data_IF_189166881227
#
_entry.id   IF_189166881227
#
_cell.length_a   1.000
_cell.length_b   1.000
_cell.length_c   1.000
_cell.angle_alpha   90.00
_cell.angle_beta   90.00
_cell.angle_gamma   90.00
#
_symmetry.space_group_name_H-M   'P 1'
#
loop_
_entity.id
_entity.type
_entity.pdbx_description
1 polymer ?
#
# COMPACT_ATOMS: atom_id res chain seq x y z
N UNK A 1 0.43 -0.09 -13.49
CA UNK A 1 -0.71 0.24 -12.23
C UNK A 1 0.23 0.26 -11.41
N UNK A 2 0.74 -1.61 -10.70
CA UNK A 2 1.32 -1.52 -9.59
C UNK A 2 2.45 -0.79 -9.30
N UNK A 3 3.13 -0.17 -10.59
CA UNK A 3 4.13 0.97 -10.22
C UNK A 3 3.86 2.25 -9.25
N UNK A 4 2.35 2.86 -9.63
CA UNK A 4 1.95 3.87 -8.93
C UNK A 4 1.30 3.64 -7.44
N UNK A 5 1.04 2.40 -7.20
CA UNK A 5 0.63 1.75 -5.96
C UNK A 5 1.69 2.06 -5.33
N UNK A 6 2.75 1.67 -5.63
CA UNK A 6 3.94 1.54 -5.19
C UNK A 6 4.58 2.86 -5.00
N UNK A 7 4.54 3.62 -6.02
CA UNK A 7 4.82 4.97 -4.92
C UNK A 7 3.72 5.44 -4.38
N UNK A 8 2.74 5.62 -4.25
CA UNK A 8 1.85 5.51 -2.12
C UNK A 8 2.27 4.92 -1.40
N UNK A 9 2.78 3.82 -1.69
CA UNK A 9 3.44 3.12 -0.43
C UNK A 9 4.50 3.64 -0.20
N UNK A 10 5.24 4.10 -1.20
CA UNK A 10 6.80 4.81 -0.72
C UNK A 10 6.42 5.88 -0.25
N UNK A 11 5.73 7.09 -0.74
CA UNK A 11 5.16 8.27 -0.02
C UNK A 11 4.56 8.30 1.04
N UNK A 12 4.12 6.86 1.80
CA UNK A 12 3.87 6.72 3.02
C UNK A 12 4.41 6.33 3.95
N UNK A 13 5.57 5.61 3.72
CA UNK A 13 6.56 5.21 4.50
C UNK A 13 7.15 6.48 4.28
N UNK A 14 7.94 7.19 3.94
CA UNK A 14 8.06 8.80 4.06
C UNK A 14 7.85 9.69 4.99
N UNK A 15 6.47 9.48 4.82
CA UNK A 15 5.62 10.34 5.88
C UNK A 15 5.68 9.36 6.95
N UNK A 16 5.99 8.34 7.37
CA UNK A 16 5.82 7.67 8.86
C UNK A 16 7.43 8.17 9.89
N UNK A 17 8.49 7.83 8.55
CA UNK A 17 9.83 8.39 9.02
C UNK A 17 10.05 9.77 9.41
N UNK A 18 9.17 10.95 8.59
CA UNK A 18 9.45 12.19 8.56
C UNK A 18 8.83 12.16 10.01
N UNK A 19 7.55 12.09 9.92
CA UNK A 19 6.98 12.24 11.50
C UNK A 19 7.79 11.56 12.39
N UNK A 20 8.17 10.32 12.32
CA UNK A 20 8.62 10.14 13.34
C UNK A 20 9.91 10.66 14.44
N UNK A 21 10.95 11.59 12.70
CA UNK A 21 12.11 12.27 13.17
C UNK A 21 11.94 13.89 12.76
N UNK A 22 11.14 13.94 13.16
CA UNK A 22 10.35 15.57 12.90
C UNK A 22 11.35 16.68 13.97
N UNK A 23 11.60 16.09 15.10
CA UNK A 23 12.79 16.88 16.15
C UNK A 23 13.97 16.59 15.15
N UNK A 24 14.72 15.58 14.91
CA UNK A 24 15.94 15.19 14.70
C UNK A 24 16.09 16.08 13.08
N UNK A 25 15.00 16.31 12.47
CA UNK A 25 15.02 17.04 10.65
C UNK A 25 14.85 19.02 11.02
N UNK A 26 14.00 18.61 12.04
CA UNK A 26 13.94 20.26 12.55
C UNK A 26 15.53 20.81 13.07
N UNK A 27 16.08 20.18 14.35
CA UNK A 27 17.50 19.98 14.65
C UNK A 27 18.50 20.23 13.61
N UNK A 28 18.45 19.69 12.86
CA UNK A 28 19.26 19.46 10.91
C UNK A 28 19.22 20.90 10.25
N UNK A 29 17.85 21.14 10.14
CA UNK A 29 17.72 22.47 9.60
C UNK A 29 18.20 23.29 10.31
N UNK A 30 17.96 24.00 11.26
CA UNK A 30 18.24 24.82 12.33
C UNK A 30 19.86 24.94 12.58
N UNK A 31 20.38 23.53 12.38
CA UNK A 31 21.74 23.81 12.67
C UNK A 31 22.98 24.11 11.16
N UNK A 32 22.06 23.83 9.84
CA UNK A 32 22.59 24.29 8.86
C UNK A 32 22.37 25.62 8.34
N UNK A 33 21.32 26.24 9.60
CA UNK A 33 20.97 28.04 9.34
C UNK A 33 22.44 28.28 9.98
N UNK A 34 23.11 28.05 11.21
CA UNK A 34 23.85 28.44 12.04
C UNK A 34 23.13 28.94 13.29
N UNK A 35 22.06 27.94 13.90
CA UNK A 35 21.83 28.04 15.13
C UNK A 35 21.57 27.20 15.96
N UNK A 36 22.27 27.82 17.28
CA UNK A 36 22.68 27.32 17.87
C UNK A 36 21.77 26.35 18.59
N UNK A 37 21.52 25.04 18.08
CA UNK A 37 20.31 24.24 18.81
C UNK A 37 20.89 23.29 20.71
N UNK A 38 20.17 23.79 21.60
CA UNK A 38 20.17 23.81 22.44
C UNK A 38 19.02 22.44 22.60
N UNK A 39 19.38 21.55 23.69
CA UNK A 39 18.77 20.39 24.76
C UNK A 39 17.12 20.72 24.84
N UNK A 40 17.18 22.22 25.37
CA UNK A 40 16.17 22.75 25.80
C UNK A 40 14.82 23.10 24.36
N UNK A 41 13.55 23.06 24.90
CA UNK A 41 12.72 23.36 23.40
C UNK A 41 12.94 24.91 23.50
N UNK A 42 13.62 25.57 22.16
CA UNK A 42 13.88 26.77 22.36
C UNK A 42 12.46 27.36 21.29
N UNK A 43 12.04 28.55 21.15
CA UNK A 43 11.13 29.28 20.16
C UNK A 43 11.61 28.98 18.72
N UNK A 44 12.40 29.15 18.63
CA UNK A 44 12.97 28.92 17.00
C UNK A 44 12.68 26.71 16.94
N UNK A 45 13.30 26.11 17.43
CA UNK A 45 12.87 24.69 17.26
C UNK A 45 11.54 24.48 16.99
N UNK A 46 10.35 24.88 18.08
CA UNK A 46 9.17 24.76 18.30
C UNK A 46 8.80 25.43 16.93
N UNK A 47 9.08 26.14 16.09
CA UNK A 47 8.34 27.38 15.27
C UNK A 47 8.76 25.81 13.57
N UNK A 48 10.14 25.36 13.64
CA UNK A 48 10.49 24.80 13.30
C UNK A 48 9.63 23.29 13.18
N UNK A 49 9.93 23.10 14.43
CA UNK A 49 8.81 21.75 14.30
C UNK A 49 7.31 21.46 13.59
N UNK A 50 6.98 22.69 13.85
CA UNK A 50 5.38 23.23 13.74
C UNK A 50 5.13 23.62 12.36
N UNK A 51 6.32 23.68 11.21
CA UNK A 51 6.76 23.80 9.91
C UNK A 51 6.79 22.40 9.67
N UNK A 52 7.07 21.55 10.04
CA UNK A 52 7.86 20.80 9.77
C UNK A 52 6.06 19.51 9.78
N UNK A 53 5.47 19.94 10.87
CA UNK A 53 4.24 19.43 11.19
C UNK A 53 3.36 19.80 9.79
N UNK A 54 2.71 20.81 9.84
CA UNK A 54 2.33 21.67 8.43
C UNK A 54 2.68 20.69 6.82
N UNK A 55 3.95 20.69 6.72
CA UNK A 55 4.63 20.14 5.86
C UNK A 55 4.09 18.60 5.78
N UNK A 56 3.95 17.80 7.02
CA UNK A 56 3.18 16.23 6.97
C UNK A 56 1.87 16.20 6.31
N UNK A 57 1.15 17.56 7.47
CA UNK A 57 -0.56 17.48 7.20
C UNK A 57 -0.39 17.56 5.26
N UNK A 58 0.13 18.11 5.12
CA UNK A 58 0.18 18.69 3.22
C UNK A 58 0.65 17.73 2.39
N UNK A 59 1.53 17.19 2.74
CA UNK A 59 1.99 15.92 2.11
C UNK A 59 0.82 15.01 2.60
N UNK A 60 0.60 14.48 3.69
CA UNK A 60 -0.61 13.36 3.68
C UNK A 60 -1.93 13.80 2.95
N UNK A 61 -2.32 15.27 2.87
CA UNK A 61 -3.65 15.43 1.98
C UNK A 61 -3.29 14.95 0.30
N UNK A 62 -1.85 15.12 -0.19
CA UNK A 62 -1.57 15.09 -1.27
C UNK A 62 -2.16 13.48 -1.85
N UNK A 63 -0.88 12.97 -0.93
CA UNK A 63 -1.00 11.32 -1.14
C UNK A 63 -1.98 10.82 -1.37
N UNK A 64 -3.49 11.18 0.12
CA UNK A 64 -4.73 10.78 -0.24
C UNK A 64 -5.37 11.14 -1.21
N UNK A 65 -5.49 12.14 -2.06
CA UNK A 65 -5.83 12.80 -3.36
C UNK A 65 -5.52 12.33 -4.61
N UNK A 66 -3.65 11.82 -4.40
CA UNK A 66 -3.20 11.17 -5.90
C UNK A 66 -4.06 9.24 -5.78
N UNK A 67 -4.14 9.07 -4.30
CA UNK A 67 -4.63 7.37 -3.98
C UNK A 67 -6.01 7.87 -4.24
N UNK A 68 -6.81 7.90 -3.95
CA UNK A 68 -8.48 8.69 -4.95
C UNK A 68 -8.70 8.56 -6.10
N UNK A 69 -7.68 9.61 -6.77
CA UNK A 69 -7.77 9.64 -8.17
C UNK A 69 -7.15 8.28 -9.41
N UNK A 70 -5.85 7.93 -8.37
CA UNK A 70 -5.85 6.39 -8.96
C UNK A 70 -6.46 5.26 -8.60
N UNK A 71 -7.68 5.36 -7.56
CA UNK A 71 -8.57 4.40 -7.55
C UNK A 71 -9.68 4.61 -8.37
N UNK A 72 -10.50 5.73 -8.36
CA UNK A 72 -11.06 6.13 -9.43
C UNK A 72 -10.70 6.04 -10.96
N UNK A 73 -9.47 6.12 -11.72
CA UNK A 73 -8.78 5.72 -12.73
C UNK A 73 -8.96 4.23 -12.88
N UNK A 74 -8.74 3.54 -12.17
CA UNK A 74 -8.28 2.23 -12.07
C UNK A 74 -9.09 1.09 -11.85
N UNK A 75 -10.39 1.36 -10.91
CA UNK A 75 -11.10 0.70 -10.47
C UNK A 75 -11.95 -0.20 -11.07
N UNK A 76 -12.24 0.22 -12.13
CA UNK A 76 -12.97 -0.86 -13.52
C UNK A 76 -11.87 -1.72 -13.70
N UNK A 77 -10.99 -1.10 -14.65
CA UNK A 77 -9.74 -1.92 -14.90
C UNK A 77 -8.73 -3.16 -14.17
N UNK A 78 -9.07 -2.71 -12.67
CA UNK A 78 -8.40 -3.96 -11.56
C UNK A 78 -9.97 -4.95 -11.64
N UNK A 79 -11.00 -4.76 -11.60
CA UNK A 79 -11.69 -5.60 -11.38
C UNK A 79 -12.16 -6.50 -12.34
N UNK A 80 -11.90 -5.89 -13.74
CA UNK A 80 -11.91 -6.68 -15.02
C UNK A 80 -10.53 -7.54 -15.17
N UNK A 81 -9.24 -7.23 -14.29
CA UNK A 81 -8.00 -7.79 -14.28
C UNK A 81 -8.54 -8.65 -13.66
N UNK A 82 -8.90 -8.72 -12.41
CA UNK A 82 -9.77 -9.97 -11.34
C UNK A 82 -10.45 -11.07 -11.93
N UNK A 83 -11.66 -10.63 -12.89
CA UNK A 83 -12.14 -11.58 -13.26
C UNK A 83 -11.69 -12.43 -14.45
N UNK A 84 -10.95 -11.43 -15.24
CA UNK A 84 -10.08 -12.15 -16.29
C UNK A 84 -9.34 -13.22 -15.77
N UNK A 85 -8.59 -12.62 -15.03
CA UNK A 85 -7.01 -13.22 -13.94
C UNK A 85 -7.84 -15.04 -13.26
N UNK A 86 -8.85 -15.08 -12.87
CA UNK A 86 -9.38 -16.20 -12.68
C UNK A 86 -9.77 -17.13 -13.69
N UNK A 87 -10.20 -16.51 -14.71
CA UNK A 87 -10.46 -17.53 -15.71
C UNK A 87 -9.55 -17.88 -16.66
N UNK A 88 -8.49 -17.20 -16.43
CA UNK A 88 -7.12 -17.78 -17.24
C UNK A 88 -6.17 -19.06 -16.21
N UNK A 89 -6.25 -18.54 -15.06
CA UNK A 89 -5.93 -19.51 -13.89
C UNK A 89 -6.35 -20.46 -13.71
N UNK A 90 -7.79 -20.54 -14.24
CA UNK A 90 -8.59 -21.75 -14.16
C UNK A 90 -8.29 -22.85 -15.26
N UNK A 91 -8.73 -22.00 -17.04
CA UNK A 91 -8.23 -22.64 -18.07
C UNK A 91 -6.74 -22.96 -17.92
N UNK A 92 -5.57 -22.40 -17.79
CA UNK A 92 -4.07 -22.52 -17.89
C UNK A 92 -3.97 -23.95 -17.21
N UNK A 93 -4.20 -23.92 -15.78
CA UNK A 93 -4.35 -25.31 -14.93
C UNK A 93 -4.90 -26.18 -15.90
N UNK A 94 -6.15 -26.29 -16.14
CA UNK A 94 -6.83 -27.64 -16.70
C UNK A 94 -5.73 -27.82 -18.21
N UNK A 95 -5.21 -26.93 -18.97
CA UNK A 95 -4.13 -27.02 -20.20
C UNK A 95 -3.12 -27.93 -19.64
N UNK A 96 -2.80 -27.67 -18.61
CA UNK A 96 -1.67 -28.48 -17.97
C UNK A 96 -1.81 -29.62 -17.62
N UNK A 97 -2.79 -29.55 -17.21
CA UNK A 97 -3.21 -31.64 -16.99
C UNK A 97 -3.82 -32.00 -18.17
N UNK A 98 -3.43 -31.57 -19.66
CA UNK A 98 -3.93 -32.19 -20.96
C UNK A 98 -2.41 -32.68 -22.00
N UNK A 99 -1.99 -31.75 -21.48
CA UNK A 99 -0.40 -31.73 -22.32
C UNK A 99 1.01 -32.38 -21.54
N UNK A 100 1.16 -33.70 -22.21
CA UNK A 100 2.32 -34.25 -22.01
C UNK A 100 3.46 -33.88 -21.03
N UNK A 101 3.70 -34.59 -19.62
CA UNK A 101 4.72 -34.02 -18.68
C UNK A 101 5.97 -34.18 -19.09
N UNK A 102 7.27 -32.56 -18.72
CA UNK A 102 7.95 -32.42 -19.24
C UNK A 102 8.12 -32.05 -21.09
N UNK A 103 7.46 -31.91 -21.55
CA UNK A 103 7.18 -31.17 -22.80
C UNK A 103 7.46 -29.71 -22.75
N UNK A 104 8.12 -29.19 -24.01
CA UNK A 104 7.98 -27.81 -24.04
C UNK A 104 7.29 -26.68 -23.77
N UNK A 105 5.81 -27.07 -24.20
CA UNK A 105 4.77 -26.39 -24.15
C UNK A 105 4.31 -26.30 -22.94
N UNK A 106 4.72 -27.57 -22.35
CA UNK A 106 4.17 -27.87 -20.08
C UNK A 106 5.01 -26.42 -19.83
N UNK A 107 6.38 -26.56 -19.94
CA UNK A 107 7.10 -25.47 -19.02
C UNK A 107 6.71 -24.28 -19.45
N UNK A 108 6.22 -23.45 -20.81
CA UNK A 108 6.01 -22.60 -21.12
C UNK A 108 4.61 -22.15 -20.57
N UNK A 109 3.63 -23.36 -20.23
CA UNK A 109 2.51 -22.86 -19.64
C UNK A 109 2.73 -22.45 -18.31
N UNK A 110 3.71 -23.67 -17.57
CA UNK A 110 3.86 -23.40 -15.69
C UNK A 110 4.81 -21.95 -16.04
N UNK A 111 5.38 -21.72 -16.34
CA UNK A 111 6.02 -20.12 -16.69
C UNK A 111 4.61 -18.63 -16.90
N UNK A 112 4.17 -19.19 -17.63
CA UNK A 112 3.10 -18.35 -17.90
C UNK A 112 2.29 -18.00 -16.78
N UNK A 113 1.64 -19.09 -16.46
CA UNK A 113 1.04 -19.66 -15.09
C UNK A 113 1.82 -18.74 -13.82
N UNK A 114 3.08 -18.91 -13.90
CA UNK A 114 3.99 -18.19 -13.21
C UNK A 114 3.74 -16.65 -12.82
N UNK A 115 4.31 -15.75 -13.90
CA UNK A 115 4.34 -14.70 -14.13
C UNK A 115 2.89 -13.83 -14.29
N UNK A 116 1.58 -15.11 -14.72
CA UNK A 116 0.18 -14.11 -14.25
C UNK A 116 -0.32 -14.45 -12.75
N UNK A 117 -0.04 -15.31 -11.80
CA UNK A 117 0.43 -15.29 -10.46
C UNK A 117 1.44 -13.88 -9.95
N UNK A 118 2.23 -13.70 -10.24
CA UNK A 118 3.11 -12.69 -9.63
C UNK A 118 2.68 -11.80 -9.73
N UNK A 119 2.39 -10.95 -11.55
CA UNK A 119 1.38 -9.68 -11.76
C UNK A 119 0.34 -9.34 -10.67
N UNK A 120 -0.78 -10.07 -10.69
CA UNK A 120 -1.66 -9.98 -9.67
C UNK A 120 -1.23 -9.86 -7.81
N UNK A 121 -0.15 -10.95 -7.82
CA UNK A 121 0.84 -10.84 -6.01
C UNK A 121 1.42 -10.01 -6.10
N UNK A 122 1.70 -9.41 -6.93
CA UNK A 122 2.59 -7.57 -6.87
C UNK A 122 0.96 -6.69 -6.97
N UNK A 123 0.24 -6.33 -7.13
CA UNK A 123 -0.66 -5.61 -7.17
C UNK A 123 -1.49 -5.51 -5.75
N UNK A 124 -1.83 -7.31 -5.42
CA UNK A 124 -2.02 -7.26 -4.30
C UNK A 124 -1.52 -6.91 -2.77
N UNK A 125 -0.18 -7.19 -3.20
CA UNK A 125 0.97 -7.11 -1.93
C UNK A 125 1.26 -5.36 -1.99
N UNK A 126 1.58 -5.03 -3.13
CA UNK A 126 0.97 -3.25 -2.92
C UNK A 126 0.58 -2.61 -2.49
N UNK A 127 -0.85 -2.89 -2.70
CA UNK A 127 -2.19 -2.55 -1.77
C UNK A 127 -2.48 -2.80 -0.61
N UNK A 128 -1.55 -4.33 0.26
CA UNK A 128 -2.16 -4.42 1.80
C UNK A 128 -0.81 -3.82 1.76
N UNK A 129 0.42 -3.41 1.13
CA UNK A 129 1.61 -2.54 1.81
C UNK A 129 0.86 -1.19 2.76
N UNK A 130 0.19 -0.54 1.43
CA UNK A 130 -0.37 1.00 1.48
C UNK A 130 -1.46 1.07 2.51
N UNK A 131 -2.05 -0.32 3.26
CA UNK A 131 -3.07 -0.44 4.04
C UNK A 131 -2.20 -0.27 5.33
N UNK A 132 -1.00 -0.96 5.56
CA UNK A 132 -0.25 -1.48 6.43
C UNK A 132 0.42 -0.36 6.64
N UNK A 133 1.36 0.60 6.00
CA UNK A 133 1.82 1.86 6.18
C UNK A 133 0.76 3.31 6.99
N UNK A 134 -0.06 3.13 5.97
CA UNK A 134 -1.15 4.12 6.77
C UNK A 134 -1.59 3.94 7.85
N UNK A 135 -1.74 2.99 8.40
CA UNK A 135 -1.76 2.41 9.83
C UNK A 135 -1.02 2.73 10.73
N UNK A 136 0.19 2.44 10.35
CA UNK A 136 1.63 2.82 10.81
C UNK A 136 1.45 4.54 11.46
N UNK A 137 1.08 5.08 10.23
CA UNK A 137 0.87 6.88 10.58
C UNK A 137 0.71 7.38 11.67
N UNK A 138 -0.64 6.68 12.87
CA UNK A 138 -0.48 7.33 13.98
C UNK A 138 0.54 6.73 14.91
N UNK A 139 0.62 6.05 15.03
CA UNK A 139 1.76 5.67 15.75
C UNK A 139 3.24 6.27 15.61
N UNK A 140 3.13 5.83 14.37
CA UNK A 140 4.57 7.03 14.54
C UNK A 140 4.47 8.73 15.20
N UNK A 141 3.64 9.22 14.63
CA UNK A 141 3.14 10.45 14.99
C UNK A 141 3.27 10.36 16.13
N UNK A 142 2.36 9.43 17.01
CA UNK A 142 2.61 9.20 18.69
C UNK A 142 3.83 8.55 19.33
N UNK A 143 4.45 8.19 18.56
CA UNK A 143 6.27 8.63 18.88
C UNK A 143 7.47 9.16 18.31
N UNK A 144 6.49 10.22 18.10
CA UNK A 144 7.74 11.37 17.73
C UNK A 144 7.94 11.91 19.03
N UNK A 145 8.84 12.93 19.35
CA UNK A 145 9.50 13.69 20.58
C UNK A 145 8.62 14.96 20.61
N UNK A 146 7.46 15.15 20.75
CA UNK A 146 6.25 15.74 20.73
C UNK A 146 5.69 16.10 22.47
N UNK A 147 6.53 15.50 23.05
CA UNK A 147 6.13 15.60 24.72
C UNK A 147 6.65 17.38 25.19
N UNK A 148 7.69 17.44 24.77
CA UNK A 148 8.05 18.86 25.12
C UNK A 148 7.88 19.83 24.41
N UNK A 149 6.87 19.61 23.28
CA UNK A 149 6.58 21.01 22.37
C UNK A 149 5.33 21.91 23.24
N UNK A 150 4.79 23.11 22.10
CA UNK A 150 3.40 24.06 22.72
C UNK A 150 2.46 22.96 22.50
N UNK A 151 1.47 23.51 23.41
CA UNK A 151 -0.04 23.59 23.25
C UNK A 151 -0.73 23.69 21.81
N UNK A 152 -0.34 24.36 21.35
CA UNK A 152 -0.46 24.23 19.55
C UNK A 152 0.07 22.96 18.95
N UNK A 153 1.35 23.24 19.26
CA UNK A 153 2.00 21.69 18.28
C UNK A 153 1.13 20.28 18.61
N UNK A 154 0.89 20.54 19.97
CA UNK A 154 -0.10 19.38 20.95
C UNK A 154 -1.27 19.28 20.18
N UNK A 155 -2.21 19.83 20.24
CA UNK A 155 -3.31 20.04 19.50
C UNK A 155 -3.37 19.48 17.76
N UNK A 156 -2.24 20.15 17.37
CA UNK A 156 -2.47 20.05 15.99
C UNK A 156 -1.95 18.87 15.48
N UNK A 157 -1.01 17.91 16.14
CA UNK A 157 -0.59 16.79 16.07
C UNK A 157 -1.58 15.75 16.59
N UNK A 158 -2.40 16.00 17.63
CA UNK A 158 -3.65 15.21 17.87
C UNK A 158 -5.13 15.12 17.11
N UNK A 159 -4.88 16.25 16.29
CA UNK A 159 -5.99 16.42 15.19
C UNK A 159 -5.49 15.62 13.75
N UNK A 160 -4.01 15.60 13.57
CA UNK A 160 -3.79 14.52 12.19
C UNK A 160 -3.55 13.70 13.08
N UNK A 161 -3.77 12.59 14.11
CA UNK A 161 -2.84 11.14 14.35
C UNK A 161 -5.04 11.12 14.81
N UNK A 162 -5.79 11.70 14.67
CA UNK A 162 -7.29 11.21 14.70
C UNK A 162 -7.49 11.48 12.98
N UNK A 163 -7.09 12.24 11.84
CA UNK A 163 -7.08 12.17 10.44
C UNK A 163 -7.31 10.82 10.37
N UNK A 164 -5.51 10.68 10.63
CA UNK A 164 -5.06 9.56 10.07
C UNK A 164 -5.15 7.68 10.57
N UNK A 165 -6.27 7.82 11.50
CA UNK A 165 -6.51 6.37 11.91
C UNK A 165 -7.31 5.82 11.25
N UNK A 166 -7.81 6.59 10.11
CA UNK A 166 -8.45 5.46 8.76
C UNK A 166 -7.59 5.31 7.81
N UNK A 167 -7.54 3.56 7.70
CA UNK A 167 -6.81 3.38 6.96
C UNK A 167 -7.06 3.55 5.19
N UNK A 168 -5.57 4.03 4.62
CA UNK A 168 -6.31 4.35 3.20
C UNK A 168 -6.24 2.95 2.30
N UNK A 169 -6.97 2.48 2.01
CA UNK A 169 -7.85 1.56 1.63
C UNK A 169 -7.74 1.75 -0.04
N UNK A 170 -7.51 0.98 -1.09
CA UNK A 170 -7.47 0.88 -2.76
C UNK A 170 -8.40 -0.25 -3.07
N UNK A 171 -9.76 0.75 -3.59
CA UNK A 171 -10.76 -0.62 -4.26
C UNK A 171 -10.62 -0.83 -5.82
N UNK A 172 -11.13 -1.66 -5.69
CA UNK A 172 -11.63 -2.62 -7.08
C UNK A 172 -13.11 -2.31 -7.46
N UNK A 173 -13.70 -1.94 -7.94
CA UNK A 173 -15.05 -1.87 -8.52
C UNK A 173 -16.00 -1.69 -7.22
N UNK A 174 -15.35 -0.81 -6.58
CA UNK A 174 -15.78 -0.36 -5.22
C UNK A 174 -16.23 -1.26 -3.94
N UNK A 175 -15.92 -2.52 -4.14
CA UNK A 175 -16.14 -3.63 -3.07
C UNK A 175 -14.68 -4.37 -2.39
N UNK A 176 -14.26 -4.96 -3.54
CA UNK A 176 -12.75 -5.67 -3.21
C UNK A 176 -11.68 -4.87 -3.15
N UNK A 177 -11.43 -4.64 -1.94
CA UNK A 177 -9.90 -4.26 -1.40
C UNK A 177 -8.54 -5.15 -1.99
N UNK A 178 -7.52 -3.69 -2.66
CA UNK A 178 -6.50 -4.67 -3.38
C UNK A 178 -5.60 -5.08 -1.70
N UNK A 179 -5.63 -5.98 -1.46
CA UNK A 179 -5.47 -6.77 -0.17
C UNK A 179 -5.07 -8.42 -0.56
N UNK A 180 -3.48 -8.83 -0.26
CA UNK A 180 -3.28 -10.57 0.18
C UNK A 180 -4.41 -11.49 0.12
N UNK A 181 -5.54 -10.96 1.56
CA UNK A 181 -6.83 -11.61 1.46
C UNK A 181 -8.01 -12.19 0.19
N UNK A 182 -8.17 -10.63 -0.78
CA UNK A 182 -8.12 -10.65 -2.03
C UNK A 182 -7.94 -11.59 -3.18
N UNK A 183 -6.29 -11.36 -2.90
CA UNK A 183 -5.66 -12.48 -3.51
C UNK A 183 -5.84 -13.85 -3.12
N UNK A 184 -5.87 -14.37 -2.37
CA UNK A 184 -5.95 -15.91 -1.91
C UNK A 184 -7.50 -16.32 -1.74
N UNK A 185 -8.40 -15.27 -1.87
CA UNK A 185 -9.93 -15.61 -2.40
C UNK A 185 -9.74 -15.95 -4.19
N UNK A 186 -8.92 -15.18 -5.52
CA UNK A 186 -9.34 -15.16 -6.26
C UNK A 186 -8.67 -16.59 -6.58
N UNK A 187 -7.14 -16.87 -5.74
CA UNK A 187 -6.93 -18.40 -5.66
C UNK A 187 -7.73 -19.26 -5.86
N UNK A 188 -8.44 -19.43 -4.61
CA UNK A 188 -9.63 -20.28 -4.03
C UNK A 188 -10.44 -20.67 -5.23
N UNK A 189 -11.27 -19.34 -5.79
CA UNK A 189 -12.52 -19.77 -6.98
C UNK A 189 -11.56 -19.99 -7.89
N UNK A 190 -10.26 -19.85 -8.66
CA UNK A 190 -9.73 -20.24 -9.77
C UNK A 190 -9.92 -22.17 -9.59
N UNK A 191 -9.40 -22.23 -8.20
CA UNK A 191 -8.96 -23.86 -7.89
C UNK A 191 -10.26 -24.48 -7.65
N UNK A 192 -11.32 -23.66 -7.26
CA UNK A 192 -12.83 -24.66 -7.05
C UNK A 192 -13.02 -24.51 -8.98
N UNK A 193 -13.21 -23.95 -9.55
CA UNK A 193 -13.61 -23.90 -10.94
C UNK A 193 -12.57 -24.79 -11.98
N UNK A 194 -11.81 -24.99 -11.24
CA UNK A 194 -10.76 -26.37 -11.79
C UNK A 194 -10.85 -27.76 -11.26
N UNK A 195 -11.65 -27.54 -10.14
CA UNK A 195 -11.65 -28.89 -9.75
C UNK A 195 -13.30 -29.08 -10.43
N UNK A 196 -13.86 -28.73 -10.33
CA UNK A 196 -15.22 -28.55 -11.25
C UNK A 196 -14.92 -29.44 -12.67
N UNK A 197 -14.41 -28.55 -13.37
CA UNK A 197 -14.17 -28.75 -14.69
C UNK A 197 -13.22 -30.24 -14.55
N UNK A 198 -11.95 -30.40 -13.99
CA UNK A 198 -11.63 -31.61 -13.93
C UNK A 198 -12.46 -32.80 -13.33
N UNK A 199 -13.17 -32.69 -12.74
CA UNK A 199 -14.17 -33.57 -12.34
C UNK A 199 -15.18 -34.35 -13.11
N UNK A 200 -15.45 -33.08 -14.29
CA UNK A 200 -16.66 -33.47 -15.11
C UNK A 200 -15.53 -34.12 -16.37
N UNK A 201 -14.51 -33.73 -16.37
CA UNK A 201 -13.57 -34.56 -17.74
C UNK A 201 -13.23 -35.58 -17.07
N UNK A 202 -13.03 -36.04 -15.63
CA UNK A 202 -12.61 -37.39 -15.34
C UNK A 202 -14.31 -38.40 -15.48
N UNK A 203 -15.20 -38.17 -15.10
CA UNK A 203 -16.59 -38.67 -15.35
C UNK A 203 -16.65 -38.72 -16.69
N UNK A 204 -16.74 -38.55 -17.98
CA UNK A 204 -16.38 -39.16 -19.29
C UNK A 204 -15.24 -40.40 -19.61
#
# INVERSE_FOLDING_TARGET
MSGLIMVVCAQLHILNDSLLNMREQAEAELRNAGVKVYRRMTKELQDKMNEKLVECVIHHQCIMEFAKELTFLFTTSILGQFIVSVVIICITLFEITLVPVMSIKFFSMILYQFCMLLEIFLLCYYGNEVIRESTELTKCAFCSDWTDCSWEFKRNLLFFMTSSQTALKLYAGGFFTLSLETFVKILKSSWSYFAVLNSVHAGE
#
